data_IF_219419757232
#
_entry.id   IF_219419757232
#
_cell.length_a   1.000
_cell.length_b   1.000
_cell.length_c   1.000
_cell.angle_alpha   90.00
_cell.angle_beta   90.00
_cell.angle_gamma   90.00
#
_symmetry.space_group_name_H-M   'P 1'
#
loop_
_entity.id
_entity.type
_entity.pdbx_description
1 polymer ?
#
# COMPACT_ATOMS: atom_id res chain seq x y z
N UNK A 1 15.18 49.83 -11.59
CA UNK A 1 16.06 49.68 -11.32
C UNK A 1 16.35 50.48 -9.62
N UNK A 2 15.61 51.63 -9.28
CA UNK A 2 15.34 52.51 -8.85
C UNK A 2 15.09 51.99 -7.03
N UNK A 3 13.77 50.86 -6.82
CA UNK A 3 13.40 50.50 -6.16
C UNK A 3 14.39 49.71 -5.56
N UNK A 4 15.19 48.76 -6.11
CA UNK A 4 15.98 47.75 -6.12
C UNK A 4 17.35 48.54 -5.08
N UNK A 5 17.86 49.50 -5.57
CA UNK A 5 18.56 50.31 -4.83
C UNK A 5 18.11 51.08 -3.82
N UNK A 6 16.71 51.75 -3.49
CA UNK A 6 16.23 51.71 -2.20
C UNK A 6 15.98 50.92 -1.15
N UNK A 7 15.46 49.19 -1.84
CA UNK A 7 15.79 48.34 -0.70
C UNK A 7 17.04 47.92 -0.24
N UNK A 8 18.55 48.13 -1.24
CA UNK A 8 19.54 47.51 -1.01
C UNK A 8 19.80 48.81 0.49
N UNK A 9 19.57 50.12 -0.05
CA UNK A 9 20.08 51.71 0.93
C UNK A 9 19.68 50.66 2.40
N UNK A 10 18.24 50.67 2.46
CA UNK A 10 17.60 50.26 3.34
C UNK A 10 17.41 49.18 4.34
N UNK A 11 18.36 47.78 3.52
CA UNK A 11 19.26 46.88 4.45
C UNK A 11 20.34 47.28 5.20
N UNK A 12 21.37 47.90 4.19
CA UNK A 12 22.39 48.60 4.60
C UNK A 12 22.64 49.61 5.87
N UNK A 13 21.50 50.43 5.72
CA UNK A 13 21.34 51.40 7.00
C UNK A 13 20.82 50.60 8.51
N UNK A 14 20.02 49.90 8.17
CA UNK A 14 19.38 48.79 9.17
C UNK A 14 19.74 47.45 9.76
N UNK A 15 20.94 47.65 9.91
CA UNK A 15 21.79 46.33 10.44
C UNK A 15 21.17 45.43 11.32
N UNK A 16 20.27 46.08 11.88
CA UNK A 16 19.69 45.09 13.06
C UNK A 16 18.58 44.32 12.36
N UNK A 17 17.82 45.02 11.43
CA UNK A 17 17.00 43.97 10.25
C UNK A 17 17.48 43.22 9.42
N UNK A 18 18.74 43.52 9.33
CA UNK A 18 19.37 42.79 8.14
C UNK A 18 20.11 41.52 8.95
N UNK A 19 20.62 41.65 10.23
CA UNK A 19 21.13 40.48 10.93
C UNK A 19 19.98 39.74 11.19
N UNK A 20 18.69 39.89 11.66
CA UNK A 20 17.44 39.52 12.44
C UNK A 20 16.95 38.87 11.25
N UNK A 21 16.33 38.95 9.80
CA UNK A 21 16.10 38.40 8.61
C UNK A 21 17.10 37.16 8.37
N UNK A 22 18.74 37.25 8.04
CA UNK A 22 19.80 36.39 7.97
C UNK A 22 19.54 35.01 9.16
N UNK A 23 19.13 35.54 10.67
CA UNK A 23 19.27 34.46 11.20
C UNK A 23 18.00 33.58 11.22
N UNK A 24 16.75 34.62 11.15
CA UNK A 24 15.16 34.00 10.29
C UNK A 24 15.64 32.95 9.16
N UNK A 25 16.25 33.18 8.11
CA UNK A 25 16.47 31.99 7.14
C UNK A 25 17.67 31.06 7.38
N UNK A 26 18.63 31.18 7.97
CA UNK A 26 19.12 30.54 8.63
C UNK A 26 18.84 29.39 9.79
N UNK A 27 17.85 29.77 10.44
CA UNK A 27 16.96 29.10 11.53
C UNK A 27 16.36 28.25 10.90
N UNK A 28 15.30 28.83 9.78
CA UNK A 28 14.11 28.45 9.02
C UNK A 28 15.05 27.01 8.04
N UNK A 29 15.64 27.62 7.76
CA UNK A 29 17.23 26.94 6.17
C UNK A 29 17.59 25.62 7.39
N UNK A 30 17.75 25.54 8.41
CA UNK A 30 18.20 24.32 9.40
C UNK A 30 16.95 23.45 9.52
N UNK A 31 16.27 23.90 9.96
CA UNK A 31 14.48 23.26 10.75
C UNK A 31 14.45 22.64 9.40
N UNK A 32 14.35 23.26 7.74
CA UNK A 32 13.78 22.80 7.30
C UNK A 32 14.31 21.46 6.37
N UNK A 33 16.02 21.42 6.59
CA UNK A 33 16.90 20.59 6.72
C UNK A 33 16.41 19.16 7.15
N UNK A 34 16.17 19.78 8.92
CA UNK A 34 16.14 18.51 9.25
C UNK A 34 14.77 18.24 9.37
N UNK A 35 13.79 18.52 8.85
CA UNK A 35 12.32 18.32 8.42
C UNK A 35 12.29 17.56 7.29
N UNK A 36 13.44 17.38 6.12
CA UNK A 36 12.84 17.14 4.72
C UNK A 36 13.14 15.69 4.98
N UNK A 37 12.25 15.07 4.17
CA UNK A 37 12.02 13.58 3.27
C UNK A 37 13.61 13.55 3.51
N UNK A 38 14.14 12.07 3.81
CA UNK A 38 14.98 11.41 3.52
C UNK A 38 15.12 10.05 2.09
N UNK A 39 13.94 10.25 1.56
CA UNK A 39 13.27 8.53 0.84
C UNK A 39 13.91 9.19 -0.22
N UNK A 40 14.66 8.70 -1.59
CA UNK A 40 15.18 8.46 -2.61
C UNK A 40 13.47 8.89 -3.46
N UNK A 41 12.90 7.88 -3.41
CA UNK A 41 11.42 7.88 -4.06
C UNK A 41 10.31 8.16 -2.91
N UNK A 42 9.69 9.27 -3.58
CA UNK A 42 8.49 9.65 -2.85
C UNK A 42 7.76 8.49 -2.41
N UNK A 43 6.70 8.05 -1.04
CA UNK A 43 6.10 6.82 -0.40
C UNK A 43 5.22 7.02 -1.50
N UNK A 44 4.64 6.09 -2.12
CA UNK A 44 3.42 5.96 -3.41
C UNK A 44 2.74 4.53 -2.24
N UNK A 45 1.61 4.81 -2.21
CA UNK A 45 0.52 3.86 -1.83
C UNK A 45 -0.02 3.04 -2.78
N UNK A 46 0.05 1.55 -2.51
CA UNK A 46 -0.88 0.54 -3.48
C UNK A 46 -1.52 0.72 -3.35
N UNK A 47 -3.06 0.86 -4.62
CA UNK A 47 -4.31 1.32 -4.40
C UNK A 47 -4.60 -0.17 -5.02
N UNK A 48 -4.77 -1.13 -4.74
CA UNK A 48 -5.23 -2.47 -5.07
C UNK A 48 -5.24 -3.69 -4.34
N UNK A 49 -6.12 -4.35 -4.32
CA UNK A 49 -6.25 -5.08 -3.46
C UNK A 49 -6.69 -6.73 -4.21
N UNK A 50 -6.04 -8.06 -3.80
CA UNK A 50 -6.49 -9.11 -4.37
C UNK A 50 -7.21 -9.90 -3.67
N UNK A 51 -8.85 -10.12 -4.50
CA UNK A 51 -9.57 -11.23 -3.96
C UNK A 51 -9.18 -12.55 -4.88
N UNK A 52 -9.58 -13.66 -3.76
CA UNK A 52 -8.69 -15.12 -4.86
C UNK A 52 -10.01 -16.09 -4.06
N UNK A 53 -10.78 -16.74 -4.38
CA UNK A 53 -11.76 -17.89 -4.60
C UNK A 53 -11.13 -19.05 -5.06
N UNK A 54 -10.84 -20.27 -4.56
CA UNK A 54 -10.88 -21.32 -5.06
C UNK A 54 -12.03 -22.02 -4.88
N UNK A 55 -11.99 -22.52 -6.18
CA UNK A 55 -13.06 -23.44 -6.78
C UNK A 55 -13.03 -24.83 -7.23
N UNK A 56 -12.27 -25.53 -6.49
CA UNK A 56 -12.02 -27.15 -7.26
C UNK A 56 -13.14 -27.73 -7.93
N UNK A 57 -12.46 -28.17 -9.40
CA UNK A 57 -13.21 -29.00 -10.08
C UNK A 57 -13.64 -28.14 -11.38
N UNK A 58 -14.16 -27.29 -11.34
CA UNK A 58 -14.51 -26.39 -11.95
C UNK A 58 -14.38 -25.93 -12.98
N UNK A 59 -14.69 -25.23 -14.25
CA UNK A 59 -14.54 -24.71 -15.62
C UNK A 59 -14.22 -23.39 -15.45
N UNK A 60 -13.66 -22.83 -16.38
CA UNK A 60 -13.14 -21.35 -15.56
C UNK A 60 -14.30 -20.69 -16.38
N UNK A 61 -15.36 -21.06 -16.94
CA UNK A 61 -16.46 -20.36 -17.27
C UNK A 61 -17.57 -20.59 -16.00
N UNK A 62 -17.39 -21.80 -15.16
CA UNK A 62 -17.99 -22.12 -14.08
C UNK A 62 -17.67 -21.04 -12.77
N UNK A 63 -16.51 -21.17 -12.72
CA UNK A 63 -15.91 -19.76 -11.94
C UNK A 63 -16.52 -18.96 -12.25
N UNK A 64 -16.47 -18.25 -13.37
CA UNK A 64 -17.15 -17.31 -13.67
C UNK A 64 -18.62 -17.13 -13.34
N UNK A 65 -19.32 -17.61 -13.88
CA UNK A 65 -20.47 -17.55 -13.87
C UNK A 65 -21.17 -18.04 -12.19
N UNK A 66 -20.39 -18.58 -11.63
CA UNK A 66 -20.96 -18.73 -10.12
C UNK A 66 -20.23 -18.27 -8.83
N UNK A 67 -19.01 -18.19 -9.10
CA UNK A 67 -18.04 -17.44 -8.26
C UNK A 67 -17.69 -16.00 -8.32
N UNK A 68 -17.23 -15.81 -9.18
CA UNK A 68 -17.23 -14.21 -10.16
C UNK A 68 -18.28 -13.34 -9.64
N UNK A 69 -18.63 -13.47 -10.90
CA UNK A 69 -19.64 -12.78 -10.99
C UNK A 69 -20.76 -11.89 -9.67
N UNK A 70 -20.76 -12.99 -8.76
CA UNK A 70 -21.29 -12.68 -7.42
C UNK A 70 -20.72 -12.00 -6.73
N UNK A 71 -19.35 -11.80 -6.85
CA UNK A 71 -17.87 -11.46 -5.82
C UNK A 71 -18.23 -9.82 -6.87
N UNK A 72 -18.04 -10.11 -8.01
CA UNK A 72 -18.20 -8.69 -8.79
C UNK A 72 -19.09 -7.53 -8.25
N UNK A 73 -19.96 -7.91 -8.36
CA UNK A 73 -21.52 -7.17 -7.89
C UNK A 73 -21.35 -6.85 -6.91
N UNK A 74 -20.88 -7.87 -5.65
CA UNK A 74 -20.70 -7.26 -4.43
C UNK A 74 -19.58 -6.01 -3.86
N UNK A 75 -18.84 -6.54 -4.88
CA UNK A 75 -17.52 -5.24 -4.94
C UNK A 75 -17.88 -3.87 -5.67
N UNK A 76 -18.54 -4.23 -7.29
CA UNK A 76 -19.13 -2.62 -7.63
C UNK A 76 -19.74 -1.81 -6.79
N UNK A 77 -20.46 -2.44 -5.69
CA UNK A 77 -21.17 -1.73 -4.65
C UNK A 77 -20.66 -0.71 -3.96
N UNK A 78 -18.82 -0.53 -4.03
CA UNK A 78 -18.12 0.22 -3.60
C UNK A 78 -18.21 1.51 -4.08
N UNK A 79 -18.35 2.41 -3.23
CA UNK A 79 -17.72 3.83 -3.77
C UNK A 79 -16.78 4.08 -4.34
N UNK A 80 -15.91 3.84 -3.65
CA UNK A 80 -14.30 4.03 -3.71
C UNK A 80 -14.01 3.08 -4.88
N UNK A 81 -14.31 2.61 -5.83
CA UNK A 81 -14.04 1.37 -6.88
C UNK A 81 -13.57 2.75 -7.77
N UNK A 82 -13.20 2.00 -9.08
CA UNK A 82 -12.47 2.60 -10.05
C UNK A 82 -12.78 1.89 -11.04
N UNK A 83 -12.06 0.60 -11.31
CA UNK A 83 -12.16 -0.78 -12.16
C UNK A 83 -12.36 -1.77 -11.36
N UNK A 84 -12.34 -2.88 -11.82
CA UNK A 84 -11.96 -4.61 -11.33
C UNK A 84 -11.01 -5.23 -12.71
N UNK A 85 -10.19 -5.66 -12.36
CA UNK A 85 -9.55 -6.87 -13.23
C UNK A 85 -9.66 -8.70 -12.93
N UNK A 86 -10.31 -9.35 -13.73
CA UNK A 86 -10.50 -10.43 -13.36
C UNK A 86 -10.07 -11.80 -14.62
N UNK A 87 -9.13 -12.53 -13.47
CA UNK A 87 -8.95 -13.41 -13.86
C UNK A 87 -9.75 -14.82 -13.45
N UNK A 88 -9.78 -15.58 -14.39
CA UNK A 88 -10.55 -16.94 -14.18
C UNK A 88 -9.61 -17.82 -15.04
N UNK A 89 -9.39 -19.09 -13.91
CA UNK A 89 -9.04 -20.39 -14.46
C UNK A 89 -9.48 -21.03 -13.85
N UNK A 90 -9.30 -22.45 -14.40
CA UNK A 90 -9.56 -24.15 -13.91
C UNK A 90 -9.85 -24.20 -12.47
N UNK A 91 -10.79 -23.93 -11.64
CA UNK A 91 -10.52 -24.25 -9.82
C UNK A 91 -10.13 -22.67 -9.57
N UNK A 92 -10.44 -21.66 -10.08
CA UNK A 92 -9.67 -20.41 -9.26
C UNK A 92 -10.17 -18.74 -9.97
N UNK A 93 -10.85 -18.50 -9.30
CA UNK A 93 -11.01 -17.02 -9.15
C UNK A 93 -9.85 -16.25 -8.76
N UNK A 94 -9.58 -15.50 -9.63
CA UNK A 94 -9.02 -13.62 -8.72
C UNK A 94 -9.10 -12.79 -9.38
N UNK A 95 -9.79 -11.88 -9.02
CA UNK A 95 -10.28 -10.28 -9.01
C UNK A 95 -9.51 -9.69 -8.71
N UNK A 96 -8.50 -8.19 -9.49
CA UNK A 96 -7.56 -7.68 -8.34
C UNK A 96 -8.60 -6.35 -8.60
N UNK A 97 -8.73 -5.79 -7.95
CA UNK A 97 -9.42 -4.22 -6.98
C UNK A 97 -8.74 -3.09 -7.51
N UNK A 98 -8.83 -2.21 -7.91
CA UNK A 98 -8.37 -0.75 -8.03
C UNK A 98 -9.39 0.12 -7.49
N UNK A 99 -9.04 0.67 -6.98
CA UNK A 99 -9.64 2.03 -6.16
C UNK A 99 -9.24 3.23 -6.58
N UNK A 100 -9.99 4.05 -6.44
CA UNK A 100 -9.88 5.60 -7.06
C UNK A 100 -8.17 6.63 -6.49
N UNK A 101 -8.00 7.17 -7.28
CA UNK A 101 -6.74 7.69 -7.28
C UNK A 101 -6.63 8.37 -5.77
N UNK A 102 -7.64 9.45 -5.78
CA UNK A 102 -7.68 10.64 -5.03
C UNK A 102 -7.69 10.00 -3.57
N UNK A 103 -8.04 8.87 -3.06
CA UNK A 103 -8.20 8.31 -1.85
C UNK A 103 -6.94 8.48 -1.07
N UNK A 104 -7.07 8.91 0.22
CA UNK A 104 -5.75 9.06 0.91
C UNK A 104 -5.10 7.65 1.35
N UNK A 105 -3.64 7.50 2.17
CA UNK A 105 -2.65 6.27 2.45
C UNK A 105 -3.78 6.40 3.57
N UNK A 106 -4.55 7.24 4.39
CA UNK A 106 -4.42 6.60 5.65
C UNK A 106 -6.10 6.05 5.61
N UNK A 107 -7.03 6.52 4.43
CA UNK A 107 -8.38 5.90 4.24
C UNK A 107 -8.22 4.12 3.88
N UNK A 108 -6.94 4.26 3.28
CA UNK A 108 -7.23 2.53 2.84
C UNK A 108 -7.11 1.57 3.31
N UNK A 109 -6.58 1.34 4.59
CA UNK A 109 -7.19 0.48 5.70
C UNK A 109 -8.47 0.42 5.93
N UNK A 110 -9.59 1.39 6.22
CA UNK A 110 -10.66 1.51 6.29
C UNK A 110 -11.64 1.09 4.79
N UNK A 111 -11.07 1.43 3.66
CA UNK A 111 -11.66 0.83 2.78
C UNK A 111 -11.41 -0.75 2.25
N UNK A 112 -10.19 -1.06 2.76
CA UNK A 112 -10.23 -2.62 2.20
C UNK A 112 -11.13 -3.51 3.50
N UNK A 113 -10.99 -3.11 4.73
CA UNK A 113 -12.04 -3.46 6.02
C UNK A 113 -13.45 -3.56 4.82
N UNK A 114 -13.80 -2.28 4.36
CA UNK A 114 -15.29 -2.58 3.88
C UNK A 114 -15.15 -3.70 2.88
N UNK A 115 -14.09 -3.87 1.78
CA UNK A 115 -13.85 -4.69 0.88
C UNK A 115 -13.96 -5.79 1.42
N UNK A 116 -13.13 -6.48 2.84
CA UNK A 116 -13.81 -7.59 3.19
C UNK A 116 -15.06 -7.82 3.82
N UNK A 117 -16.08 -7.01 4.34
CA UNK A 117 -17.03 -7.34 4.43
C UNK A 117 -18.26 -7.86 3.72
N UNK A 118 -18.30 -6.82 2.27
CA UNK A 118 -18.81 -7.19 1.35
C UNK A 118 -18.48 -8.25 0.75
N UNK A 119 -16.87 -8.59 0.41
CA UNK A 119 -16.68 -10.02 0.30
C UNK A 119 -17.49 -11.48 0.97
N UNK A 120 -17.29 -11.37 2.32
CA UNK A 120 -17.87 -11.64 3.34
C UNK A 120 -19.02 -12.17 3.48
N UNK A 121 -20.03 -11.21 2.94
CA UNK A 121 -21.80 -10.88 3.10
C UNK A 121 -22.37 -11.59 1.81
N UNK A 122 -21.24 -11.88 0.74
CA UNK A 122 -21.84 -12.94 -0.44
C UNK A 122 -20.76 -14.09 -0.31
N UNK A 123 -20.37 -14.63 0.99
CA UNK A 123 -19.73 -16.05 1.04
C UNK A 123 -21.23 -16.84 1.34
N UNK A 124 -21.64 -17.04 1.79
CA UNK A 124 -22.50 -17.55 1.61
C UNK A 124 -24.07 -17.85 0.26
N UNK A 125 -23.43 -17.10 -0.83
CA UNK A 125 -24.35 -17.21 -1.84
C UNK A 125 -23.51 -17.76 -2.93
N UNK A 126 -22.28 -18.46 -2.79
CA UNK A 126 -21.38 -19.25 -3.51
C UNK A 126 -21.79 -20.52 -3.14
N UNK A 127 -21.48 -21.27 -4.65
CA UNK A 127 -21.90 -22.86 -4.38
C UNK A 127 -21.27 -23.38 -3.36
N UNK A 128 -21.31 -24.69 -2.79
CA UNK A 128 -21.11 -25.60 -1.64
C UNK A 128 -19.33 -25.79 -1.96
N UNK A 129 -18.99 -26.14 -2.98
CA UNK A 129 -17.60 -26.85 -3.12
C UNK A 129 -16.92 -25.27 -2.97
N UNK A 130 -17.17 -24.23 -3.15
CA UNK A 130 -16.41 -22.76 -3.10
C UNK A 130 -15.50 -22.25 -2.13
N UNK A 131 -14.50 -22.60 -1.66
CA UNK A 131 -13.53 -21.91 -0.72
C UNK A 131 -13.82 -20.68 -0.40
N UNK A 132 -13.09 -20.07 0.94
CA UNK A 132 -13.48 -19.12 1.29
C UNK A 132 -12.53 -18.01 0.52
N UNK A 133 -13.27 -17.00 0.53
CA UNK A 133 -12.32 -15.82 -0.32
C UNK A 133 -11.55 -14.74 0.37
N UNK A 134 -10.28 -15.00 0.08
CA UNK A 134 -9.22 -14.46 0.41
C UNK A 134 -9.31 -13.11 0.02
N UNK A 135 -9.13 -12.27 0.87
CA UNK A 135 -8.47 -10.65 0.34
C UNK A 135 -7.30 -10.17 0.94
N UNK A 136 -6.50 -10.15 -0.18
CA UNK A 136 -5.28 -9.62 0.29
C UNK A 136 -4.73 -8.35 -0.54
N UNK A 137 -4.23 -7.30 0.82
CA UNK A 137 -4.25 -5.47 0.18
C UNK A 137 -2.29 -5.76 0.13
N UNK A 138 -2.12 -6.79 1.15
CA UNK A 138 -0.51 -6.45 0.92
C UNK A 138 0.47 -7.20 -0.08
N UNK A 139 -0.34 -7.77 -1.20
CA UNK A 139 0.79 -8.24 -2.32
C UNK A 139 1.60 -7.39 -3.13
N UNK A 140 1.25 -6.38 -2.86
CA UNK A 140 2.01 -5.50 -3.42
C UNK A 140 2.98 -4.90 -2.92
N UNK A 141 3.23 -5.14 -1.86
CA UNK A 141 4.17 -4.50 -0.63
C UNK A 141 5.72 -4.58 -1.44
N UNK A 142 6.46 -3.79 -1.41
CA UNK A 142 7.82 -4.15 -1.86
C UNK A 142 8.95 -3.97 -0.69
N UNK A 143 9.43 -5.14 -0.93
CA UNK A 143 10.43 -6.06 0.94
C UNK A 143 11.87 -5.09 0.26
N UNK A 144 12.25 -4.03 0.51
CA UNK A 144 13.45 -3.37 0.64
C UNK A 144 14.46 -4.43 0.38
N UNK A 145 14.37 -5.75 1.59
CA UNK A 145 15.90 -6.55 1.90
C UNK A 145 14.96 -8.07 1.77
N UNK A 146 15.58 -8.71 0.83
CA UNK A 146 15.36 -10.40 0.74
C UNK A 146 16.38 -11.18 0.95
N UNK A 147 16.61 -11.74 2.07
CA UNK A 147 18.06 -12.98 2.34
C UNK A 147 17.26 -14.34 1.96
N UNK A 148 18.40 -15.11 1.71
CA UNK A 148 17.95 -16.35 1.37
C UNK A 148 18.61 -17.23 2.74
N UNK A 149 18.31 -18.04 3.59
CA UNK A 149 18.76 -18.74 5.00
C UNK A 149 18.80 -20.56 4.47
N UNK A 150 20.04 -20.66 4.28
CA UNK A 150 20.62 -22.03 3.87
C UNK A 150 21.59 -22.63 4.55
N UNK A 151 21.25 -24.01 5.03
CA UNK A 151 22.10 -24.57 6.08
C UNK A 151 22.30 -25.99 5.34
N UNK A 152 23.58 -26.47 5.70
CA UNK A 152 23.96 -28.16 5.39
C UNK A 152 22.98 -29.11 6.24
N UNK A 153 22.55 -29.64 6.52
CA UNK A 153 22.14 -31.24 7.26
C UNK A 153 21.19 -30.40 8.06
N UNK A 154 20.32 -29.87 7.85
CA UNK A 154 19.21 -28.92 8.71
C UNK A 154 17.92 -29.33 8.20
N UNK A 155 17.07 -29.48 8.51
CA UNK A 155 16.03 -29.54 8.27
C UNK A 155 14.99 -28.24 7.57
N UNK A 156 14.35 -28.34 6.91
CA UNK A 156 13.09 -26.98 6.54
C UNK A 156 12.52 -26.64 7.54
N UNK A 157 12.25 -27.56 8.37
CA UNK A 157 11.19 -26.82 9.98
C UNK A 157 12.36 -26.33 10.87
N UNK A 158 13.83 -26.55 11.09
CA UNK A 158 14.49 -25.98 11.76
C UNK A 158 15.21 -24.50 11.07
N UNK A 159 15.01 -24.88 9.68
CA UNK A 159 15.57 -23.56 9.13
C UNK A 159 14.30 -22.39 9.19
N UNK A 160 12.93 -22.78 8.77
CA UNK A 160 11.50 -21.85 9.50
C UNK A 160 12.16 -21.40 10.69
N UNK A 161 12.34 -22.08 11.51
CA UNK A 161 12.17 -21.68 13.00
C UNK A 161 13.42 -20.55 13.22
N UNK A 162 14.44 -21.11 12.54
CA UNK A 162 15.58 -19.89 12.75
C UNK A 162 15.38 -18.46 11.78
N UNK A 163 15.04 -18.97 11.00
CA UNK A 163 14.45 -17.36 9.68
C UNK A 163 13.28 -16.29 10.83
N UNK A 164 12.61 -17.39 11.17
CA UNK A 164 11.44 -16.85 12.18
C UNK A 164 12.16 -15.92 13.78
N UNK A 165 13.34 -16.32 14.07
CA UNK A 165 14.07 -15.70 14.78
C UNK A 165 14.86 -14.81 14.78
N UNK A 166 15.77 -14.67 13.67
CA UNK A 166 16.29 -13.72 12.56
C UNK A 166 15.11 -12.73 12.18
N UNK A 167 14.07 -12.98 12.06
CA UNK A 167 13.27 -11.89 11.71
C UNK A 167 13.06 -10.83 12.69
N UNK A 168 12.72 -11.99 14.08
CA UNK A 168 12.16 -10.94 15.35
C UNK A 168 13.48 -10.09 15.77
N UNK A 169 14.23 -10.50 15.21
CA UNK A 169 15.79 -10.39 16.03
C UNK A 169 15.63 -8.51 15.12
N UNK A 170 15.63 -8.62 14.09
CA UNK A 170 16.05 -7.57 12.99
C UNK A 170 14.60 -6.33 13.28
N UNK A 171 13.50 -6.87 13.72
CA UNK A 171 12.45 -6.27 13.79
C UNK A 171 12.86 -5.11 15.33
N UNK A 172 13.73 -5.52 15.94
CA UNK A 172 13.79 -4.55 17.19
C UNK A 172 14.72 -4.00 17.18
N UNK A 173 15.42 -3.83 15.98
CA UNK A 173 16.12 -2.30 15.67
C UNK A 173 15.33 -1.28 14.71
#
# INVERSE_FOLDING_TARGET
>A
DKLIMKLVKYFLQKRAVTILLLVLVLAGGLFSYFKMGKLEDAPFTIKQALVLTSYPGASPAEVQSQVTDILEEAIQSLGELYYLKTENRAGLSKITVYVKKEIRAEEMQQLWDKLRRKVNDVQDKLPAGAGTSIVNDDFGDVLGVFYGLTGDGHTYRELEDQAKFIKNELLKV
#
